data_IF_238300975068
#
_entry.id   IF_238300975068
#
_cell.length_a   1.000
_cell.length_b   1.000
_cell.length_c   1.000
_cell.angle_alpha   90.00
_cell.angle_beta   90.00
_cell.angle_gamma   90.00
#
_symmetry.space_group_name_H-M   'P 1'
#
loop_
_entity.id
_entity.type
_entity.pdbx_description
1 polymer ?
#
# COMPACT_ATOMS: atom_id res chain seq x y z
N UNK A 1 -23.52 52.06 -48.78
CA UNK A 1 -23.88 51.02 -48.97
C UNK A 1 -22.62 49.28 -49.32
N UNK A 2 -21.07 49.65 -48.41
CA UNK A 2 -20.06 48.49 -48.56
C UNK A 2 -19.44 48.28 -47.61
N UNK A 3 -20.20 48.92 -46.00
CA UNK A 3 -19.48 48.91 -44.83
C UNK A 3 -20.27 47.80 -43.64
N UNK A 4 -21.56 47.48 -43.99
CA UNK A 4 -22.43 46.54 -42.83
C UNK A 4 -22.26 44.90 -43.42
N UNK A 5 -21.92 44.45 -44.55
CA UNK A 5 -21.14 43.25 -44.71
C UNK A 5 -20.27 42.31 -44.19
N UNK A 6 -18.96 43.67 -43.74
CA UNK A 6 -17.85 42.87 -43.41
C UNK A 6 -17.97 42.98 -41.70
N UNK A 7 -18.65 43.38 -40.84
CA UNK A 7 -19.20 43.17 -39.64
C UNK A 7 -19.92 41.74 -39.11
N UNK A 8 -20.87 41.11 -40.15
CA UNK A 8 -21.55 40.27 -40.21
C UNK A 8 -21.02 38.70 -39.91
N UNK A 9 -19.85 38.85 -41.12
CA UNK A 9 -18.84 37.77 -40.92
C UNK A 9 -17.83 37.67 -39.95
N UNK A 10 -17.07 38.82 -39.33
CA UNK A 10 -16.75 38.28 -38.35
C UNK A 10 -17.18 38.23 -36.98
N UNK A 11 -18.12 38.79 -36.93
CA UNK A 11 -19.48 38.13 -35.74
C UNK A 11 -19.14 36.13 -35.78
N UNK A 12 -19.76 35.79 -37.20
CA UNK A 12 -19.75 34.77 -37.53
C UNK A 12 -18.54 33.81 -37.31
N UNK A 13 -17.14 34.03 -37.94
CA UNK A 13 -16.39 33.69 -37.48
C UNK A 13 -15.65 33.28 -35.66
N UNK A 14 -15.63 34.57 -35.11
CA UNK A 14 -15.70 34.53 -33.52
C UNK A 14 -16.41 33.54 -32.98
N UNK A 15 -18.34 32.96 -32.88
CA UNK A 15 -18.88 31.99 -32.74
C UNK A 15 -18.23 31.06 -33.11
N UNK A 16 -17.81 30.58 -34.24
CA UNK A 16 -17.48 29.50 -34.65
C UNK A 16 -15.74 28.77 -33.99
N UNK A 17 -15.17 30.09 -33.35
CA UNK A 17 -14.10 29.83 -32.45
C UNK A 17 -13.70 29.44 -31.25
N UNK A 18 -14.74 29.56 -30.97
CA UNK A 18 -15.11 29.37 -28.95
C UNK A 18 -16.07 28.10 -28.88
N UNK A 19 -16.76 27.18 -29.52
CA UNK A 19 -17.15 26.07 -29.45
C UNK A 19 -15.59 24.96 -30.11
N UNK A 20 -14.73 25.04 -30.34
CA UNK A 20 -13.53 23.88 -30.69
C UNK A 20 -12.48 23.81 -29.37
N UNK A 21 -13.02 24.62 -28.15
CA UNK A 21 -12.02 24.03 -27.37
C UNK A 21 -12.45 22.98 -26.03
N UNK A 22 -13.86 22.47 -26.71
CA UNK A 22 -14.06 21.45 -25.47
C UNK A 22 -13.09 20.01 -26.38
N UNK A 23 -12.03 20.10 -25.59
CA UNK A 23 -11.05 18.89 -25.49
C UNK A 23 -12.22 17.79 -24.85
N UNK A 24 -12.24 16.45 -25.81
CA UNK A 24 -12.60 15.38 -25.29
C UNK A 24 -11.16 14.59 -23.95
N UNK A 25 -11.66 15.38 -22.96
CA UNK A 25 -11.04 14.63 -21.64
C UNK A 25 -12.56 13.73 -21.92
N UNK A 26 -12.27 12.71 -22.39
CA UNK A 26 -12.87 11.26 -22.01
C UNK A 26 -12.89 10.89 -20.16
N UNK A 27 -13.04 12.06 -19.54
CA UNK A 27 -13.95 11.43 -18.21
C UNK A 27 -14.58 10.82 -18.37
N UNK A 28 -14.66 8.96 -17.76
CA UNK A 28 -15.62 8.39 -17.57
C UNK A 28 -16.41 9.00 -16.61
N UNK A 29 -17.93 8.96 -17.03
CA UNK A 29 -18.66 10.07 -15.91
C UNK A 29 -18.53 9.79 -14.45
N UNK A 30 -18.26 10.67 -13.44
CA UNK A 30 -18.30 10.16 -12.09
C UNK A 30 -19.07 9.07 -11.89
N UNK A 31 -19.00 8.01 -11.64
CA UNK A 31 -19.52 6.76 -11.52
C UNK A 31 -21.09 7.28 -10.38
N UNK A 32 -22.16 7.32 -10.84
CA UNK A 32 -22.91 7.51 -10.05
C UNK A 32 -22.93 6.49 -8.96
N UNK A 33 -23.06 7.05 -7.68
CA UNK A 33 -23.53 5.96 -6.88
C UNK A 33 -24.51 4.96 -6.59
N UNK A 34 -24.29 4.18 -6.91
CA UNK A 34 -24.90 3.20 -7.19
C UNK A 34 -25.25 3.02 -5.59
N UNK A 35 -26.31 2.82 -5.36
CA UNK A 35 -27.29 3.14 -4.30
C UNK A 35 -27.32 1.67 -2.91
N UNK A 36 -26.38 0.73 -3.62
CA UNK A 36 -26.06 -0.40 -3.22
C UNK A 36 -24.48 -0.23 -2.89
N UNK A 37 -23.95 0.66 -2.48
CA UNK A 37 -22.43 0.71 -2.11
C UNK A 37 -22.37 -0.16 -0.45
N UNK A 38 -21.52 -0.74 -0.90
CA UNK A 38 -21.23 -1.46 0.53
C UNK A 38 -20.66 -0.57 1.45
N UNK A 39 -19.86 0.60 1.44
CA UNK A 39 -19.47 1.35 2.26
C UNK A 39 -19.65 2.88 1.67
N UNK A 40 -19.99 3.36 2.88
CA UNK A 40 -20.84 4.60 3.20
C UNK A 40 -19.82 5.91 3.52
N UNK A 41 -19.54 6.88 3.10
CA UNK A 41 -19.07 8.19 3.81
C UNK A 41 -19.62 8.51 4.58
N UNK A 42 -19.08 8.25 6.13
CA UNK A 42 -19.83 8.83 7.60
C UNK A 42 -19.63 10.10 8.03
N UNK A 43 -18.06 10.86 7.50
CA UNK A 43 -17.91 11.44 7.71
C UNK A 43 -16.03 12.12 7.72
N UNK A 44 -15.96 13.17 8.34
CA UNK A 44 -13.98 13.24 7.99
C UNK A 44 -13.77 13.56 9.75
N UNK A 45 -12.01 13.06 9.47
CA UNK A 45 -11.29 13.16 10.69
C UNK A 45 -9.78 14.04 10.51
N UNK A 46 -10.02 15.14 11.07
CA UNK A 46 -8.40 16.03 11.26
C UNK A 46 -8.08 15.66 12.34
N UNK A 47 -6.23 15.55 11.61
CA UNK A 47 -5.02 15.73 13.03
C UNK A 47 -4.50 16.73 12.52
N UNK A 48 -4.56 17.43 13.73
CA UNK A 48 -3.52 18.62 13.87
C UNK A 48 -1.69 18.49 13.43
N UNK A 49 -1.51 19.20 12.66
CA UNK A 49 -0.30 18.45 12.01
C UNK A 49 0.67 19.64 12.20
N UNK A 50 2.25 19.65 12.89
CA UNK A 50 3.04 20.38 13.15
C UNK A 50 3.57 20.77 11.62
N UNK A 51 3.79 22.19 11.40
CA UNK A 51 3.87 23.02 10.17
C UNK A 51 4.52 22.37 9.20
N UNK A 52 5.42 21.45 9.22
CA UNK A 52 5.95 21.19 8.11
C UNK A 52 5.96 19.33 7.91
N UNK A 53 4.79 18.96 8.97
CA UNK A 53 4.35 17.48 8.64
C UNK A 53 3.60 16.85 7.51
N UNK A 54 4.27 17.12 6.13
CA UNK A 54 3.20 16.57 5.52
C UNK A 54 3.08 14.86 5.57
N UNK A 55 1.19 14.58 5.49
CA UNK A 55 1.46 12.83 6.08
C UNK A 55 1.72 12.30 4.77
N UNK A 56 2.54 12.55 3.42
CA UNK A 56 2.90 11.93 2.68
C UNK A 56 3.65 11.18 2.79
N UNK A 57 4.47 10.76 3.63
CA UNK A 57 5.41 9.73 3.56
C UNK A 57 5.65 9.16 5.17
N UNK A 58 4.96 8.24 5.50
CA UNK A 58 4.67 7.39 6.84
C UNK A 58 3.78 5.81 6.57
N UNK A 59 3.30 5.78 7.46
CA UNK A 59 2.11 4.71 8.14
C UNK A 59 1.37 5.50 9.42
N UNK A 60 -0.17 5.15 9.78
CA UNK A 60 -0.67 5.44 10.51
C UNK A 60 -1.45 4.41 10.88
N UNK A 61 -2.08 4.29 12.40
CA UNK A 61 -2.35 3.61 12.95
C UNK A 61 -2.93 3.46 14.12
N UNK A 62 -4.50 3.27 14.59
CA UNK A 62 -5.35 3.25 15.11
C UNK A 62 -4.46 2.30 16.30
N UNK A 63 -4.42 2.52 17.69
CA UNK A 63 -3.81 2.06 18.79
C UNK A 63 -5.12 2.49 20.10
N UNK A 64 -5.12 1.38 21.08
CA UNK A 64 -5.49 1.46 22.19
C UNK A 64 -4.89 1.53 23.35
N UNK A 65 -4.75 2.23 24.26
CA UNK A 65 -3.38 2.71 25.48
C UNK A 65 -4.36 2.61 26.51
N UNK A 66 -4.31 1.45 27.04
CA UNK A 66 -4.74 0.98 28.53
C UNK A 66 -6.42 1.96 28.84
N UNK A 67 -7.10 1.41 27.21
CA UNK A 67 -8.65 2.62 26.78
C UNK A 67 -8.75 3.56 26.82
N UNK A 68 -7.27 4.08 25.82
CA UNK A 68 -7.47 5.86 25.83
C UNK A 68 -6.69 5.34 23.98
N UNK A 69 -7.75 5.66 23.41
CA UNK A 69 -7.58 5.58 21.85
C UNK A 69 -6.63 6.85 21.45
N UNK A 70 -5.52 6.70 20.43
CA UNK A 70 -4.73 7.10 20.07
C UNK A 70 -4.81 6.80 18.14
N UNK A 71 -4.03 7.99 18.02
CA UNK A 71 -3.01 7.37 16.71
C UNK A 71 -1.88 7.26 16.32
N UNK A 72 -1.32 6.85 16.07
CA UNK A 72 0.07 6.55 15.97
C UNK A 72 0.81 6.74 14.43
N UNK A 73 1.26 7.79 14.18
CA UNK A 73 1.68 7.93 12.64
C UNK A 73 3.45 8.39 12.76
N UNK A 74 3.80 7.64 11.85
CA UNK A 74 5.32 7.58 11.51
C UNK A 74 5.57 8.65 9.90
N UNK A 75 6.22 9.14 10.43
CA UNK A 75 7.18 10.36 9.70
C UNK A 75 8.71 9.66 9.21
N UNK A 76 8.67 9.04 7.63
CA UNK A 76 9.58 8.43 7.54
C UNK A 76 10.98 8.99 7.34
N UNK A 77 10.52 10.45 6.96
CA UNK A 77 11.86 11.00 6.28
C UNK A 77 12.33 12.02 7.71
N UNK A 78 11.48 12.15 8.73
CA UNK A 78 12.03 12.73 10.19
C UNK A 78 12.56 11.63 10.98
N UNK A 79 12.04 10.51 10.74
CA UNK A 79 12.34 9.55 11.29
C UNK A 79 11.77 9.74 12.56
N UNK A 80 10.62 10.20 13.05
CA UNK A 80 9.98 10.83 14.00
C UNK A 80 8.59 10.45 14.51
N UNK A 81 7.80 9.94 15.32
CA UNK A 81 6.28 9.23 15.72
C UNK A 81 5.59 10.26 16.23
N UNK A 82 4.69 10.65 15.68
CA UNK A 82 3.54 11.34 16.54
C UNK A 82 2.70 10.62 16.92
N UNK A 83 2.11 11.10 18.15
CA UNK A 83 1.08 10.51 18.65
C UNK A 83 -0.04 11.39 18.85
N UNK A 84 -0.98 11.09 18.69
CA UNK A 84 -2.17 11.83 18.35
C UNK A 84 -3.70 11.35 19.52
N UNK A 85 -4.09 12.27 19.92
CA UNK A 85 -5.80 11.88 20.70
C UNK A 85 -6.54 11.55 19.41
N UNK A 86 -7.42 10.51 19.75
CA UNK A 86 -8.12 9.78 18.63
C UNK A 86 -9.33 10.86 18.43
N UNK A 87 -9.98 11.01 19.45
CA UNK A 87 -10.85 11.87 19.78
C UNK A 87 -10.98 13.36 19.23
N UNK A 88 -10.33 14.01 19.57
CA UNK A 88 -9.73 15.49 19.46
C UNK A 88 -8.26 15.47 17.70
N UNK A 89 -7.77 14.78 17.84
CA UNK A 89 -6.93 15.14 16.77
C UNK A 89 -5.84 15.63 16.76
N UNK A 90 -5.82 16.00 18.18
CA UNK A 90 -5.10 17.07 18.71
C UNK A 90 -3.58 16.26 18.77
N UNK A 91 -2.07 16.39 18.78
CA UNK A 91 -1.03 16.13 18.50
C UNK A 91 -0.88 15.75 20.13
N UNK A 92 -0.26 14.70 21.20
CA UNK A 92 -0.07 14.67 22.28
C UNK A 92 1.52 14.79 22.43
N UNK A 93 2.28 13.99 21.65
CA UNK A 93 3.65 13.52 21.63
C UNK A 93 4.44 14.00 20.49
N UNK A 94 5.81 13.47 20.18
CA UNK A 94 6.63 13.31 19.44
C UNK A 94 7.51 12.70 20.00
N UNK A 95 7.94 11.24 19.20
CA UNK A 95 8.88 10.78 19.14
C UNK A 95 9.98 10.55 18.32
N UNK A 96 11.32 11.40 19.06
CA UNK A 96 12.42 10.84 17.88
C UNK A 96 13.14 9.67 18.06
N UNK A 97 13.30 9.02 16.78
CA UNK A 97 14.19 7.55 16.82
C UNK A 97 15.81 8.12 16.22
N UNK A 98 16.77 7.23 16.86
CA UNK A 98 18.12 7.98 16.94
C UNK A 98 18.38 7.03 15.46
N UNK A 99 18.07 6.31 14.89
CA UNK A 99 18.42 6.13 13.39
C UNK A 99 17.92 6.55 12.23
N UNK A 100 18.81 6.50 11.57
CA UNK A 100 19.06 7.48 10.03
C UNK A 100 18.57 6.85 9.20
N UNK A 101 19.00 5.51 9.26
CA UNK A 101 18.90 4.52 7.67
C UNK A 101 18.33 3.51 7.79
N UNK A 102 17.46 2.97 7.11
CA UNK A 102 16.54 1.69 7.13
C UNK A 102 14.86 1.99 7.05
N UNK A 103 14.13 0.95 6.23
CA UNK A 103 12.79 1.03 6.73
C UNK A 103 12.43 1.44 8.62
N UNK A 104 11.87 2.47 8.39
CA UNK A 104 11.21 2.61 10.06
C UNK A 104 9.40 2.29 9.92
N UNK A 105 9.26 1.78 10.96
CA UNK A 105 7.56 1.43 11.33
C UNK A 105 7.51 1.48 13.12
N UNK A 106 6.48 2.50 13.34
CA UNK A 106 6.02 1.86 15.04
C UNK A 106 5.00 0.89 14.89
N UNK A 107 5.31 0.26 15.99
CA UNK A 107 3.84 -0.43 15.88
C UNK A 107 2.87 -0.44 16.99
N UNK A 108 3.67 0.42 18.78
CA UNK A 108 2.95 0.74 19.12
C UNK A 108 3.55 2.37 19.67
N UNK A 109 2.91 2.87 20.56
CA UNK A 109 3.47 4.52 20.85
C UNK A 109 4.84 4.12 21.59
N UNK A 110 5.42 3.18 22.27
CA UNK A 110 6.12 2.61 23.02
C UNK A 110 7.02 1.16 22.14
N UNK A 111 6.89 1.00 21.10
CA UNK A 111 7.63 -0.15 20.25
C UNK A 111 7.39 0.39 18.58
N UNK A 112 8.88 0.72 18.46
CA UNK A 112 9.31 0.62 16.82
C UNK A 112 10.50 -0.43 16.58
N UNK A 113 10.18 -0.11 15.26
CA UNK A 113 11.40 -0.90 14.20
C UNK A 113 12.33 -0.05 13.16
N UNK A 114 13.49 -0.53 12.92
CA UNK A 114 14.41 -0.13 11.79
C UNK A 114 14.71 -1.37 11.16
N UNK A 115 14.58 -1.48 10.09
CA UNK A 115 15.39 -2.27 9.07
C UNK A 115 16.64 -1.40 8.47
N UNK A 116 17.83 -1.92 8.69
CA UNK A 116 18.77 -1.65 8.00
C UNK A 116 19.21 -2.82 7.04
N UNK A 117 19.00 -2.46 5.95
CA UNK A 117 19.09 -3.57 4.58
C UNK A 117 20.98 -3.06 4.58
N UNK A 118 21.53 -4.36 4.09
CA UNK A 118 22.76 -4.35 3.64
C UNK A 118 23.41 -5.43 3.03
N UNK A 119 24.59 -5.24 2.25
CA UNK A 119 24.98 -6.15 1.13
C UNK A 119 25.30 -7.75 2.54
N UNK A 120 24.54 -8.85 1.37
CA UNK A 120 24.63 -9.86 2.13
C UNK A 120 23.78 -10.22 3.26
N UNK A 121 23.10 -8.94 4.48
CA UNK A 121 23.02 -9.16 5.78
C UNK A 121 21.70 -7.39 5.87
N UNK A 122 20.90 -8.11 6.46
CA UNK A 122 19.32 -7.24 7.08
C UNK A 122 20.22 -7.08 8.54
N UNK A 123 19.92 -5.88 9.07
CA UNK A 123 19.79 -5.82 10.93
C UNK A 123 18.40 -5.41 11.08
N UNK A 124 18.09 -6.10 12.00
CA UNK A 124 16.80 -6.00 12.89
C UNK A 124 16.50 -5.09 14.25
N UNK A 125 16.26 -3.83 14.17
CA UNK A 125 16.10 -3.07 15.43
C UNK A 125 15.03 -2.93 15.99
N UNK A 126 14.79 -3.44 17.17
CA UNK A 126 13.49 -3.28 17.69
C UNK A 126 13.32 -2.24 18.79
N UNK A 127 12.96 -1.47 19.02
CA UNK A 127 13.14 -0.23 20.57
C UNK A 127 11.87 -0.79 21.01
N UNK A 128 11.98 -1.13 22.57
CA UNK A 128 10.74 -1.21 23.56
C UNK A 128 11.14 -0.31 24.62
N UNK A 129 10.29 0.73 24.81
CA UNK A 129 10.54 1.61 25.76
C UNK A 129 11.74 1.94 26.04
N UNK A 130 11.81 2.60 24.84
CA UNK A 130 13.51 3.63 24.78
C UNK A 130 14.89 2.22 24.99
N UNK A 131 14.35 0.80 25.35
CA UNK A 131 15.61 0.19 25.40
C UNK A 131 15.90 -0.76 23.78
N UNK A 132 17.14 -0.60 22.82
CA UNK A 132 17.06 -1.03 21.41
C UNK A 132 17.55 -2.34 21.94
N UNK A 133 17.08 -3.33 21.27
CA UNK A 133 17.55 -4.69 20.67
C UNK A 133 17.77 -5.30 19.56
N UNK A 134 19.00 -5.71 18.76
CA UNK A 134 19.23 -5.92 17.63
C UNK A 134 19.28 -7.26 17.49
N UNK A 135 19.41 -7.59 16.06
CA UNK A 135 19.31 -9.04 15.81
C UNK A 135 19.84 -9.17 13.90
N UNK A 136 21.17 -9.68 13.69
CA UNK A 136 21.32 -9.63 12.19
C UNK A 136 20.98 -11.20 11.70
N UNK A 137 20.11 -10.73 10.16
CA UNK A 137 19.73 -11.59 10.00
C UNK A 137 20.20 -11.72 8.45
N UNK A 138 20.89 -13.24 7.63
CA UNK A 138 21.66 -13.30 6.64
C UNK A 138 20.33 -13.29 5.45
N UNK A 139 20.40 -12.62 4.87
CA UNK A 139 19.45 -12.30 3.51
C UNK A 139 20.21 -12.82 2.28
N UNK A 140 20.87 -14.07 2.32
CA UNK A 140 21.58 -14.87 1.25
C UNK A 140 20.79 -16.15 1.37
N UNK A 141 19.70 -16.54 0.48
CA UNK A 141 19.01 -17.55 0.94
C UNK A 141 19.74 -18.77 0.10
N UNK A 142 20.02 -18.11 -1.22
CA UNK A 142 21.21 -19.37 -2.14
C UNK A 142 22.49 -18.90 -2.38
N UNK A 143 23.47 -19.71 -2.03
CA UNK A 143 24.73 -19.89 -2.17
C UNK A 143 24.31 -19.72 -4.35
N UNK A 144 25.16 -18.11 -4.44
CA UNK A 144 25.15 -17.78 -5.71
C UNK A 144 24.10 -17.00 -6.04
N UNK A 145 23.75 -15.50 -5.23
CA UNK A 145 23.07 -14.31 -5.53
C UNK A 145 21.81 -14.37 -4.82
N UNK A 146 20.82 -15.36 -4.34
CA UNK A 146 19.57 -14.26 -4.15
C UNK A 146 19.86 -14.01 -3.02
N UNK A 147 19.15 -12.61 -2.60
CA UNK A 147 19.13 -12.01 -1.39
C UNK A 147 17.62 -11.68 -0.92
N UNK A 148 17.36 -11.43 -0.52
CA UNK A 148 15.88 -11.80 -0.04
C UNK A 148 15.92 -10.27 1.37
N UNK A 149 15.33 -9.26 1.08
CA UNK A 149 15.22 -8.33 1.93
C UNK A 149 13.96 -7.74 2.95
N UNK A 150 14.25 -7.71 3.88
CA UNK A 150 12.66 -7.47 5.23
C UNK A 150 12.53 -6.17 4.47
N UNK A 151 11.50 -5.90 4.98
CA UNK A 151 10.87 -4.47 5.04
C UNK A 151 9.57 -4.59 6.34
N UNK A 152 10.07 -3.13 6.96
CA UNK A 152 8.90 -3.20 7.85
C UNK A 152 7.97 -1.63 7.86
N UNK A 153 7.32 -1.61 6.86
CA UNK A 153 5.95 -0.38 6.60
C UNK A 153 4.87 -1.17 7.27
N UNK A 154 4.06 0.22 6.98
CA UNK A 154 2.33 0.18 7.47
C UNK A 154 2.07 -1.17 7.39
N UNK A 155 1.78 -1.79 6.02
CA UNK A 155 1.35 -3.23 5.92
C UNK A 155 2.51 -4.35 5.49
N UNK A 156 4.09 -4.03 5.64
CA UNK A 156 4.81 -5.02 5.76
C UNK A 156 4.69 -5.14 7.35
N UNK A 157 3.89 -5.71 8.30
CA UNK A 157 4.66 -6.15 9.68
C UNK A 157 3.44 -6.63 10.73
N UNK A 158 3.75 -7.81 10.98
CA UNK A 158 2.29 -8.00 11.81
C UNK A 158 3.41 -8.79 13.13
N UNK A 159 2.59 -8.31 14.63
CA UNK A 159 3.10 -9.78 15.42
C UNK A 159 1.99 -10.14 15.77
N UNK A 160 2.07 -11.61 16.13
CA UNK A 160 1.57 -12.97 16.62
C UNK A 160 2.12 -13.52 17.52
N UNK A 161 1.87 -14.50 18.28
CA UNK A 161 2.32 -14.98 19.36
C UNK A 161 3.75 -15.04 19.65
N UNK A 162 4.55 -13.41 20.29
CA UNK A 162 5.20 -13.42 20.75
C UNK A 162 6.75 -13.45 19.32
N UNK A 163 6.00 -13.25 18.01
CA UNK A 163 6.78 -13.31 17.17
C UNK A 163 6.62 -12.08 16.18
N UNK A 164 7.56 -11.69 15.40
CA UNK A 164 7.50 -10.75 14.18
C UNK A 164 7.17 -11.84 12.69
N UNK A 165 6.50 -10.82 11.79
CA UNK A 165 6.37 -11.18 10.07
C UNK A 165 6.28 -9.78 9.94
N UNK A 166 7.86 -10.06 8.69
CA UNK A 166 8.12 -8.66 8.11
C UNK A 166 8.32 -9.36 6.41
N UNK A 167 7.06 -8.02 5.71
CA UNK A 167 7.32 -8.55 4.43
C UNK A 167 8.72 -8.62 3.41
N UNK A 168 9.12 -9.68 3.54
CA UNK A 168 10.27 -9.73 2.01
C UNK A 168 10.18 -9.60 0.73
N UNK A 169 10.96 -8.60 0.07
CA UNK A 169 11.17 -8.74 -1.64
C UNK A 169 12.27 -9.01 -1.71
N UNK A 170 12.60 -9.39 -3.02
CA UNK A 170 14.14 -9.42 -3.77
C UNK A 170 14.69 -8.56 -4.25
N UNK A 171 16.02 -8.52 -4.74
CA UNK A 171 16.61 -7.64 -5.03
C UNK A 171 18.15 -8.52 -5.82
N UNK A 172 18.12 -8.50 -7.25
CA UNK A 172 18.76 -9.69 -7.79
C UNK A 172 18.98 -8.76 -9.23
N UNK A 173 20.00 -9.00 -9.63
CA UNK A 173 20.83 -8.53 -10.85
C UNK A 173 19.83 -9.06 -12.15
N UNK A 174 19.01 -8.40 -12.76
CA UNK A 174 18.83 -9.20 -14.30
C UNK A 174 19.72 -9.80 -14.87
N UNK A 175 19.73 -11.16 -15.18
CA UNK A 175 18.36 -11.37 -16.17
C UNK A 175 17.80 -12.55 -15.79
N UNK A 176 17.29 -13.50 -16.73
CA UNK A 176 16.67 -14.40 -16.34
C UNK A 176 16.83 -15.79 -15.77
N UNK A 177 17.84 -16.47 -14.92
CA UNK A 177 18.12 -17.26 -14.81
C UNK A 177 17.72 -17.31 -13.22
N UNK A 178 16.42 -16.85 -13.46
CA UNK A 178 15.41 -16.64 -12.02
C UNK A 178 14.78 -17.89 -11.48
N UNK A 179 15.22 -19.13 -12.36
CA UNK A 179 14.16 -20.11 -12.23
C UNK A 179 14.19 -21.12 -11.08
N UNK A 180 13.71 -20.44 -10.33
CA UNK A 180 12.70 -21.62 -9.20
C UNK A 180 12.01 -20.39 -8.03
N UNK A 181 10.94 -20.75 -8.27
CA UNK A 181 9.67 -20.17 -7.68
C UNK A 181 9.71 -20.87 -5.96
N UNK A 182 10.63 -21.60 -5.77
CA UNK A 182 10.79 -22.42 -4.70
C UNK A 182 12.01 -21.95 -3.77
N UNK A 183 12.71 -20.91 -4.07
CA UNK A 183 13.70 -20.07 -3.41
C UNK A 183 13.16 -18.87 -2.96
N UNK A 184 11.80 -18.63 -2.89
CA UNK A 184 11.30 -16.84 -2.98
C UNK A 184 10.30 -17.10 -1.71
N UNK A 185 11.02 -16.34 -0.40
CA UNK A 185 9.60 -16.48 0.61
C UNK A 185 8.92 -14.94 0.71
N UNK A 186 8.00 -14.63 1.00
CA UNK A 186 7.38 -13.04 0.80
C UNK A 186 7.00 -13.20 2.60
N UNK A 187 7.88 -13.92 3.39
CA UNK A 187 8.24 -13.60 4.72
C UNK A 187 9.45 -13.65 5.68
N UNK A 188 9.77 -12.88 6.28
CA UNK A 188 10.47 -13.36 6.94
C UNK A 188 9.97 -13.30 8.52
N UNK A 189 9.80 -14.39 9.34
CA UNK A 189 9.85 -14.44 10.57
C UNK A 189 10.41 -14.38 11.44
N UNK A 190 10.51 -13.78 12.94
CA UNK A 190 11.64 -13.25 13.69
C UNK A 190 11.24 -13.98 15.23
N UNK A 191 12.21 -14.31 15.91
CA UNK A 191 12.15 -14.07 17.41
C UNK A 191 12.80 -13.24 18.01
N UNK A 192 12.78 -12.60 18.41
CA UNK A 192 13.88 -11.47 19.12
C UNK A 192 14.64 -11.57 20.31
N UNK A 193 13.67 -12.01 21.23
CA UNK A 193 13.82 -13.01 22.19
C UNK A 193 14.44 -14.07 22.54
N UNK A 194 14.44 -14.88 21.42
CA UNK A 194 15.37 -16.18 21.12
C UNK A 194 16.47 -15.74 20.27
N UNK A 195 16.55 -14.77 19.44
CA UNK A 195 17.55 -14.36 18.56
C UNK A 195 17.24 -15.06 17.27
N UNK A 196 16.41 -15.63 17.16
CA UNK A 196 16.08 -16.64 15.50
C UNK A 196 15.23 -16.32 14.82
N UNK A 197 15.44 -16.49 13.20
CA UNK A 197 14.62 -16.23 12.31
C UNK A 197 14.43 -17.13 11.10
N UNK A 198 13.47 -17.28 10.50
CA UNK A 198 13.49 -17.89 9.27
C UNK A 198 12.60 -17.57 8.30
N UNK A 199 13.07 -17.60 6.92
CA UNK A 199 11.97 -17.66 5.92
C UNK A 199 11.00 -18.19 5.81
N UNK A 200 9.72 -18.09 5.38
CA UNK A 200 8.65 -18.69 5.54
C UNK A 200 7.18 -18.49 3.97
N UNK A 201 6.96 -19.08 3.90
CA UNK A 201 5.03 -19.03 3.07
C UNK A 201 6.17 -18.85 1.10
N UNK A 202 5.10 -18.87 0.75
CA UNK A 202 5.71 -18.87 -1.10
C UNK A 202 4.69 -17.64 -1.89
N UNK A 203 5.82 -17.62 -2.94
CA UNK A 203 4.68 -16.78 -3.83
C UNK A 203 3.64 -17.44 -4.37
N UNK A 204 2.52 -16.96 -5.34
CA UNK A 204 1.78 -17.09 -6.25
C UNK A 204 2.51 -17.74 -7.77
N UNK A 205 1.74 -18.57 -8.06
CA UNK A 205 2.71 -19.38 -9.48
C UNK A 205 3.07 -18.35 -11.00
N UNK A 206 2.16 -17.33 -10.61
CA UNK A 206 2.65 -16.12 -11.71
C UNK A 206 4.14 -15.59 -11.45
N UNK A 207 4.08 -15.60 -10.30
CA UNK A 207 6.06 -15.08 -9.77
C UNK A 207 6.85 -16.34 -9.69
N UNK A 208 6.91 -17.27 -10.09
CA UNK A 208 7.51 -18.57 -10.35
C UNK A 208 8.36 -18.62 -11.55
N UNK A 209 8.26 -17.82 -12.79
CA UNK A 209 9.60 -18.24 -13.32
C UNK A 209 9.47 -16.78 -14.24
N UNK A 210 8.62 -15.85 -14.02
CA UNK A 210 8.63 -14.53 -14.45
C UNK A 210 9.11 -13.29 -13.72
N UNK A 211 9.46 -12.64 -14.57
CA UNK A 211 10.20 -11.10 -14.34
C UNK A 211 8.82 -9.91 -14.14
N UNK A 212 8.47 -9.85 -12.87
CA UNK A 212 7.56 -9.00 -12.68
C UNK A 212 7.79 -7.49 -13.30
N UNK A 213 9.26 -7.07 -13.40
CA UNK A 213 9.51 -5.78 -13.69
C UNK A 213 9.99 -4.24 -13.03
N UNK A 214 9.62 -4.54 -12.22
CA UNK A 214 9.47 -3.56 -10.99
C UNK A 214 9.72 -4.06 -9.82
N UNK A 215 10.38 -3.41 -8.86
CA UNK A 215 10.64 -4.02 -7.43
C UNK A 215 8.79 -3.67 -6.90
N UNK A 216 7.67 -2.80 -6.93
CA UNK A 216 6.71 -2.78 -6.76
C UNK A 216 5.79 -3.78 -6.81
N UNK A 217 6.08 -4.51 -7.93
CA UNK A 217 5.30 -5.91 -7.65
C UNK A 217 5.61 -6.90 -6.75
N UNK A 218 7.29 -7.03 -6.32
CA UNK A 218 7.74 -7.96 -5.31
C UNK A 218 7.32 -8.15 -3.99
N UNK A 219 7.38 -6.34 -3.92
CA UNK A 219 6.63 -6.34 -1.91
C UNK A 219 5.24 -6.72 -1.52
N UNK A 220 4.94 -7.84 -1.17
CA UNK A 220 3.79 -8.34 -0.37
C UNK A 220 3.21 -7.46 0.10
N UNK A 221 1.91 -7.38 0.83
CA UNK A 221 1.42 -6.52 2.19
C UNK A 221 0.31 -7.42 2.98
N UNK A 222 0.99 -7.07 4.27
CA UNK A 222 0.90 -7.98 5.66
C UNK A 222 -0.18 -7.23 6.15
N UNK A 223 -0.97 -8.22 6.47
CA UNK A 223 -2.24 -7.84 7.65
C UNK A 223 -1.81 -9.67 8.73
N UNK A 224 -3.07 -9.02 9.92
CA UNK A 224 -3.26 -9.84 11.07
C UNK A 224 -4.29 -10.98 10.29
N UNK A 225 -4.69 -12.04 10.17
CA UNK A 225 -5.68 -12.61 9.95
C UNK A 225 -6.71 -12.73 11.34
N UNK A 226 -7.78 -13.19 10.74
CA UNK A 226 -9.10 -12.96 12.13
C UNK A 226 -8.87 -13.68 13.34
N UNK A 227 -8.11 -15.22 13.08
CA UNK A 227 -7.36 -15.98 13.93
C UNK A 227 -6.38 -15.51 14.77
N UNK A 228 -6.03 -15.40 16.17
CA UNK A 228 -4.94 -15.16 16.23
C UNK A 228 -3.66 -16.38 15.50
N UNK A 229 -3.88 -16.80 15.13
CA UNK A 229 -2.71 -17.55 14.70
C UNK A 229 -2.74 -17.73 13.26
N UNK A 230 -2.97 -16.71 12.37
CA UNK A 230 -2.82 -16.37 10.78
C UNK A 230 -2.45 -15.14 10.56
N UNK A 231 -1.31 -15.61 9.13
CA UNK A 231 -0.30 -14.32 8.95
C UNK A 231 -1.54 -14.10 7.24
N UNK A 232 -2.26 -13.14 6.93
CA UNK A 232 -2.77 -12.82 5.38
C UNK A 232 -1.25 -12.13 4.33
N UNK A 233 -1.05 -12.05 3.61
CA UNK A 233 -0.06 -12.09 2.67
C UNK A 233 -0.51 -12.00 1.36
N UNK A 234 -0.90 -10.12 1.23
CA UNK A 234 -1.21 -9.96 -0.18
C UNK A 234 -0.09 -9.51 -1.07
N UNK A 235 -0.42 -10.12 -2.66
CA UNK A 235 0.77 -9.87 -3.70
C UNK A 235 0.22 -8.88 -4.83
N UNK A 236 0.96 -7.86 -4.91
CA UNK A 236 0.58 -6.76 -5.93
C UNK A 236 0.24 -7.37 -7.42
N UNK A 237 1.00 -8.30 -7.93
CA UNK A 237 0.24 -8.74 -9.36
C UNK A 237 -0.27 -9.98 -9.07
N UNK A 238 -1.61 -10.70 -7.92
CA UNK A 238 -2.07 -11.78 -8.34
C UNK A 238 -3.40 -11.30 -7.04
N UNK A 239 -4.33 -11.59 -8.08
CA UNK A 239 -5.66 -11.94 -6.71
C UNK A 239 -5.82 -12.99 -5.63
N UNK A 240 -4.63 -13.92 -5.74
CA UNK A 240 -4.17 -14.49 -4.68
C UNK A 240 -3.58 -14.36 -3.58
N UNK A 241 -4.44 -14.21 -2.46
CA UNK A 241 -3.54 -13.90 -0.80
C UNK A 241 -3.38 -15.41 -0.70
N UNK A 242 -1.88 -15.40 0.20
CA UNK A 242 -1.23 -16.26 0.98
C UNK A 242 -1.85 -15.90 2.36
N UNK A 243 -2.74 -17.52 2.99
CA UNK A 243 -2.85 -17.62 4.43
C UNK A 243 -2.06 -18.40 5.15
N UNK A 244 -1.15 -18.16 5.76
CA UNK A 244 -0.11 -18.34 6.61
C UNK A 244 -0.58 -19.09 8.13
N UNK A 245 -0.09 -20.02 8.60
CA UNK A 245 -0.37 -20.44 9.83
C UNK A 245 1.22 -20.56 10.50
N UNK A 246 1.44 -19.89 11.62
CA UNK A 246 2.88 -19.97 11.86
C UNK A 246 2.81 -20.95 13.05
N UNK A 247 1.97 -21.97 13.59
CA UNK A 247 2.19 -22.80 14.58
C UNK A 247 1.80 -24.05 13.94
N UNK A 248 1.76 -24.41 12.71
CA UNK A 248 1.71 -25.39 11.61
C UNK A 248 2.86 -25.51 11.41
N UNK A 249 3.14 -24.52 10.67
CA UNK A 249 4.24 -23.81 9.33
C UNK A 249 2.88 -23.96 8.01
N UNK A 250 2.07 -24.16 7.91
CA UNK A 250 1.03 -24.63 6.96
C UNK A 250 0.73 -23.37 5.89
N UNK A 251 0.70 -23.06 5.06
CA UNK A 251 -0.06 -22.11 4.12
C UNK A 251 -1.29 -22.59 2.97
N UNK A 252 -1.96 -21.54 2.76
CA UNK A 252 -3.06 -22.16 1.27
C UNK A 252 -2.96 -20.87 0.97
N UNK A 253 -3.23 -21.07 -0.05
CA UNK A 253 -3.79 -19.75 -1.08
C UNK A 253 -5.10 -19.77 -1.57
N UNK A 254 -5.55 -18.19 -1.33
CA UNK A 254 -7.09 -18.06 -1.20
C UNK A 254 -7.46 -17.19 -2.29
N UNK A 255 -8.26 -16.99 -3.33
CA UNK A 255 -8.70 -15.94 -4.31
C UNK A 255 -9.61 -14.89 -4.14
N UNK A 256 -9.16 -13.61 -3.99
CA UNK A 256 -10.00 -12.58 -3.79
C UNK A 256 -9.40 -11.79 -5.00
N UNK A 257 -9.99 -11.40 -5.95
CA UNK A 257 -10.75 -10.77 -7.57
C UNK A 257 -11.13 -9.70 -7.19
N UNK A 258 -10.64 -8.76 -7.81
CA UNK A 258 -11.36 -7.41 -8.03
C UNK A 258 -11.90 -7.29 -9.61
N UNK A 259 -13.17 -6.69 -9.10
CA UNK A 259 -14.02 -6.22 -10.44
C UNK A 259 -13.19 -5.38 -11.43
N UNK A 260 -12.34 -4.37 -11.14
CA UNK A 260 -11.27 -3.56 -11.65
C UNK A 260 -9.99 -4.13 -12.38
N UNK A 261 -9.52 -5.44 -11.58
CA UNK A 261 -8.64 -5.99 -11.85
C UNK A 261 -8.24 -6.85 -13.19
N UNK A 262 -8.88 -6.31 -14.59
CA UNK A 262 -8.61 -6.18 -15.83
C UNK A 262 -7.76 -6.40 -16.41
N UNK A 263 -6.60 -5.88 -16.20
CA UNK A 263 -4.87 -5.21 -16.70
C UNK A 263 -4.02 -5.96 -15.77
N UNK A 264 -4.06 -7.20 -15.19
CA UNK A 264 -3.03 -7.94 -14.54
C UNK A 264 -1.48 -7.87 -15.11
N UNK A 265 -0.81 -7.48 -14.95
CA UNK A 265 0.56 -7.34 -15.14
C UNK A 265 1.15 -8.41 -16.26
N UNK A 266 1.33 -8.91 -17.17
CA UNK A 266 2.13 -9.72 -18.01
C UNK A 266 3.35 -9.81 -17.21
N UNK A 267 4.24 -10.83 -17.16
CA UNK A 267 5.27 -11.18 -16.91
C UNK A 267 6.31 -10.60 -18.15
N UNK A 268 7.24 -9.55 -18.09
CA UNK A 268 8.42 -8.89 -19.03
C UNK A 268 8.49 -10.44 -20.15
N UNK A 269 8.55 -11.25 -19.42
CA UNK A 269 9.83 -12.75 -20.39
C UNK A 269 8.31 -12.85 -21.32
N UNK A 270 7.59 -13.09 -21.60
CA UNK A 270 6.35 -12.88 -21.95
C UNK A 270 6.24 -11.70 -23.35
N UNK A 271 6.55 -10.57 -23.05
CA UNK A 271 7.04 -9.25 -23.55
C UNK A 271 7.89 -9.23 -24.56
N UNK A 272 8.77 -10.31 -24.57
CA UNK A 272 10.45 -9.99 -25.08
C UNK A 272 11.29 -8.99 -24.43
N UNK A 273 10.77 -8.70 -23.78
CA UNK A 273 11.81 -7.46 -22.73
C UNK A 273 13.22 -7.71 -22.01
N UNK A 274 13.84 -8.47 -22.45
CA UNK A 274 15.02 -8.84 -21.66
C UNK A 274 15.84 -7.76 -20.39
N UNK A 275 15.62 -6.55 -20.20
CA UNK A 275 15.68 -5.62 -19.83
C UNK A 275 14.70 -4.69 -19.68
N UNK A 276 14.74 -3.40 -18.07
CA UNK A 276 14.03 -2.63 -18.01
C UNK A 276 14.52 -1.73 -17.37
N UNK A 277 14.15 -0.39 -17.93
CA UNK A 277 15.41 0.90 -17.10
C UNK A 277 13.95 1.28 -15.87
N UNK A 278 15.01 1.95 -15.25
CA UNK A 278 13.86 2.76 -13.98
C UNK A 278 12.72 3.25 -14.59
N UNK A 279 13.07 4.03 -15.62
CA UNK A 279 11.59 5.02 -16.61
C UNK A 279 10.78 4.32 -17.13
N UNK A 280 11.17 2.67 -17.65
CA UNK A 280 10.47 1.90 -18.42
C UNK A 280 9.25 1.23 -17.04
N UNK A 281 10.38 1.05 -15.66
CA UNK A 281 9.66 0.48 -14.52
C UNK A 281 8.55 0.86 -13.99
N UNK A 282 8.54 2.61 -13.95
CA UNK A 282 7.34 3.43 -13.61
C UNK A 282 6.33 3.49 -14.86
N UNK A 283 6.61 3.40 -15.79
CA UNK A 283 5.77 3.40 -16.75
C UNK A 283 4.27 1.64 -16.60
N UNK A 284 5.29 1.05 -16.53
CA UNK A 284 4.66 -0.67 -16.27
C UNK A 284 3.93 -0.83 -15.36
N UNK A 285 4.43 0.28 -14.55
CA UNK A 285 3.66 0.17 -12.83
C UNK A 285 2.38 0.60 -12.71
N UNK A 286 2.63 2.48 -13.49
CA UNK A 286 1.20 2.92 -13.57
C UNK A 286 0.24 2.07 -14.66
N UNK A 287 0.89 1.56 -15.83
CA UNK A 287 -0.03 1.25 -16.81
C UNK A 287 -1.13 0.00 -16.59
N UNK A 288 -0.56 -1.04 -15.54
CA UNK A 288 -1.32 -1.89 -15.07
C UNK A 288 -1.93 -2.14 -13.99
N UNK A 289 -2.62 -2.58 -13.23
CA UNK A 289 -3.78 -2.89 -12.21
C UNK A 289 -2.87 -3.47 -11.70
N UNK A 290 -3.04 -3.07 -9.90
CA UNK A 290 -2.14 -4.25 -9.39
C UNK A 290 -2.81 -4.26 -8.08
N UNK A 291 -2.84 -5.12 -7.07
CA UNK A 291 -3.28 -5.33 -5.60
C UNK A 291 -2.13 -4.52 -4.98
N UNK A 292 -2.80 -3.96 -3.71
CA UNK A 292 -2.64 -2.31 -2.95
C UNK A 292 -2.15 -3.38 -1.44
N UNK A 293 -2.50 -2.04 -0.08
CA UNK A 293 -2.32 -2.56 0.72
C UNK A 293 -3.76 -3.54 0.87
N UNK A 294 -3.45 -4.27 2.33
CA UNK A 294 -4.69 -4.86 2.89
C UNK A 294 -4.61 -5.03 4.31
N UNK A 295 -5.80 -4.58 4.96
CA UNK A 295 -6.31 -4.89 6.37
C UNK A 295 -7.39 -5.18 6.89
N UNK A 296 -7.50 -5.80 8.20
CA UNK A 296 -8.45 -6.57 8.72
C UNK A 296 -9.05 -5.36 9.72
N UNK A 297 -10.55 -5.43 10.16
CA UNK A 297 -11.02 -4.81 10.74
C UNK A 297 -11.49 -5.51 11.54
N UNK A 298 -11.24 -5.75 12.92
CA UNK A 298 -11.94 -6.86 14.26
C UNK A 298 -13.19 -6.16 14.60
N UNK A 299 -13.70 -5.05 14.17
CA UNK A 299 -15.42 -4.80 14.52
C UNK A 299 -16.43 -5.16 13.87
N UNK A 300 -15.57 -5.33 12.41
CA UNK A 300 -16.77 -5.48 11.72
C UNK A 300 -16.40 -6.83 11.14
N UNK A 301 -15.07 -7.17 11.36
CA UNK A 301 -14.87 -8.70 11.06
C UNK A 301 -14.84 -9.05 9.20
N UNK A 302 -14.22 -7.84 8.75
CA UNK A 302 -14.41 -8.03 7.65
C UNK A 302 -12.58 -7.78 7.27
N UNK A 303 -12.30 -7.95 5.72
CA UNK A 303 -11.24 -7.24 5.35
C UNK A 303 -11.33 -6.31 4.41
N UNK A 304 -10.25 -5.21 4.41
CA UNK A 304 -10.79 -4.33 3.03
C UNK A 304 -9.17 -4.65 2.30
N UNK A 305 -9.36 -4.92 1.19
CA UNK A 305 -8.43 -5.08 -0.09
C UNK A 305 -7.86 -3.51 -1.12
N UNK A 306 -7.09 -2.62 -1.31
CA UNK A 306 -7.42 -1.89 -1.94
C UNK A 306 -6.83 -2.40 -3.87
N UNK A 307 -7.33 -1.85 -4.67
CA UNK A 307 -6.69 -1.95 -5.85
C UNK A 307 -6.42 -0.79 -6.85
N UNK A 308 -5.12 -0.42 -6.95
CA UNK A 308 -4.58 0.46 -7.82
C UNK A 308 -4.98 0.34 -9.36
N UNK A 309 -5.95 0.78 -10.00
CA UNK A 309 -6.28 0.47 -11.36
C UNK A 309 -5.29 1.37 -12.21
N UNK A 310 -4.83 0.47 -13.29
CA UNK A 310 -4.08 0.69 -14.33
C UNK A 310 -4.14 2.33 -15.22
N UNK A 311 -4.02 3.11 -15.30
CA UNK A 311 -3.69 4.38 -16.57
C UNK A 311 -3.52 4.19 -17.71
N UNK A 312 -4.62 3.89 -18.44
CA UNK A 312 -5.10 4.44 -20.35
C UNK A 312 -4.01 4.98 -20.71
N UNK A 313 -3.73 5.76 -20.24
CA UNK A 313 -3.08 6.85 -21.06
C UNK A 313 -1.64 7.10 -20.84
N UNK A 314 -1.02 6.65 -22.26
CA UNK A 314 0.26 6.26 -22.42
C UNK A 314 1.18 7.59 -22.79
N UNK A 315 0.72 9.06 -22.86
CA UNK A 315 1.56 10.38 -23.09
C UNK A 315 2.03 11.20 -22.08
N UNK A 316 1.84 10.33 -20.67
CA UNK A 316 2.25 10.83 -19.35
C UNK A 316 4.16 10.76 -19.78
N UNK A 317 4.50 11.81 -19.63
CA UNK A 317 5.95 11.57 -19.55
C UNK A 317 6.61 10.96 -18.27
N UNK A 318 7.60 9.90 -18.28
CA UNK A 318 8.37 9.47 -17.34
C UNK A 318 8.24 10.01 -16.08
N UNK A 319 7.59 9.62 -14.95
CA UNK A 319 7.75 10.03 -13.74
C UNK A 319 7.72 9.21 -12.85
N UNK A 320 8.18 9.34 -11.82
CA UNK A 320 8.30 8.33 -10.01
C UNK A 320 6.54 8.45 -9.70
N UNK A 321 6.05 10.01 -9.70
CA UNK A 321 4.39 10.46 -9.39
C UNK A 321 3.67 9.77 -10.25
N UNK A 322 3.80 9.16 -11.63
CA UNK A 322 2.77 8.05 -12.38
C UNK A 322 2.03 7.52 -11.53
N UNK A 323 2.78 6.74 -10.69
CA UNK A 323 1.89 5.69 -9.90
C UNK A 323 0.81 6.60 -8.92
N UNK A 324 0.88 7.72 -8.77
CA UNK A 324 0.15 8.31 -8.10
C UNK A 324 -0.85 9.24 -8.42
N UNK A 325 -0.78 9.05 -10.10
CA UNK A 325 -2.12 9.46 -11.16
C UNK A 325 -3.18 8.29 -10.88
N UNK A 326 -3.19 7.11 -10.48
CA UNK A 326 -3.96 6.08 -10.21
C UNK A 326 -4.83 6.49 -9.69
N UNK A 327 -6.18 5.80 -10.21
CA UNK A 327 -7.29 5.84 -9.35
C UNK A 327 -7.48 4.46 -8.41
N UNK A 328 -7.84 3.89 -7.35
CA UNK A 328 -8.35 3.08 -6.55
C UNK A 328 -9.58 2.53 -6.08
N UNK A 329 -9.29 1.41 -6.03
CA UNK A 329 -10.70 1.07 -5.50
C UNK A 329 -10.26 0.30 -4.03
N UNK A 330 -11.31 -0.14 -3.24
CA UNK A 330 -11.11 -1.00 -2.35
C UNK A 330 -12.73 -1.89 -2.22
N UNK A 331 -11.62 -3.34 -2.16
CA UNK A 331 -12.64 -4.29 -1.84
C UNK A 331 -12.85 -4.52 -0.33
N UNK A 332 -14.36 -5.19 -0.17
CA UNK A 332 -14.61 -5.86 1.32
C UNK A 332 -14.83 -7.39 0.93
N UNK A 333 -13.92 -8.01 1.54
CA UNK A 333 -14.43 -9.43 1.99
C UNK A 333 -14.59 -10.15 3.29
N UNK A 334 -15.34 -11.10 3.87
CA UNK A 334 -15.30 -11.21 4.87
C UNK A 334 -14.33 -12.66 5.04
N UNK A 335 -14.43 -12.85 6.23
CA UNK A 335 -13.33 -13.42 7.52
C UNK A 335 -13.17 -15.11 6.65
N UNK A 336 -14.13 -15.62 5.55
CA UNK A 336 -14.09 -16.91 4.58
C UNK A 336 -13.44 -16.39 3.31
N UNK A 337 -13.24 -15.16 3.26
CA UNK A 337 -12.63 -14.49 1.68
C UNK A 337 -13.48 -14.49 0.82
N UNK A 338 -14.93 -14.63 1.27
CA UNK A 338 -16.10 -13.98 0.27
C UNK A 338 -16.03 -12.98 0.14
N UNK A 339 -16.12 -12.18 -1.35
CA UNK A 339 -16.15 -10.97 -1.62
C UNK A 339 -17.55 -10.28 -0.86
N UNK A 340 -17.60 -9.48 -0.46
CA UNK A 340 -18.93 -8.89 -0.10
C UNK A 340 -19.21 -7.72 -1.60
N UNK A 341 -18.07 -6.72 -1.62
CA UNK A 341 -18.34 -5.86 -2.09
C UNK A 341 -17.03 -5.00 -2.99
N UNK A 342 -17.24 -4.29 -3.78
CA UNK A 342 -16.13 -3.14 -4.06
C UNK A 342 -16.17 -1.79 -4.69
N UNK A 343 -15.66 -0.93 -3.71
CA UNK A 343 -16.18 0.73 -4.05
C UNK A 343 -15.24 1.29 -4.58
N UNK A 344 -15.33 2.04 -5.87
CA UNK A 344 -14.39 2.73 -6.54
C UNK A 344 -14.47 3.97 -5.95
N UNK A 345 -12.82 4.25 -5.61
CA UNK A 345 -12.28 5.74 -4.76
C UNK A 345 -11.86 6.45 -5.38
N UNK A 346 -11.85 6.52 -6.93
CA UNK A 346 -11.53 7.19 -7.64
C UNK A 346 -9.56 7.64 -7.44
N UNK A 347 -9.39 9.35 -7.55
CA UNK A 347 -8.10 9.45 -7.17
C UNK A 347 -7.68 10.56 -6.38
N UNK A 348 -8.81 10.45 -5.20
CA UNK A 348 -8.97 11.20 -3.88
C UNK A 348 -8.39 10.83 -2.78
N UNK A 349 -7.41 9.82 -2.71
CA UNK A 349 -7.39 9.27 -1.24
C UNK A 349 -5.76 8.88 -1.33
N UNK A 350 -5.15 9.39 -0.55
CA UNK A 350 -3.93 8.19 -0.56
C UNK A 350 -4.43 7.13 0.26
N UNK A 351 -4.61 6.10 -0.53
CA UNK A 351 -4.41 4.76 0.37
C UNK A 351 -3.16 3.55 0.83
N UNK A 352 -2.38 4.16 1.04
CA UNK A 352 -1.39 3.65 1.33
C UNK A 352 -1.03 4.77 3.16
N UNK A 353 -1.78 5.70 2.95
CA UNK A 353 -2.01 6.12 4.59
C UNK A 353 -3.80 5.71 4.69
N UNK A 354 -3.90 4.99 5.21
CA UNK A 354 -5.24 3.99 6.01
C UNK A 354 -5.33 3.88 7.47
N UNK A 355 -6.32 3.79 8.01
CA UNK A 355 -6.39 2.89 9.38
C UNK A 355 -7.82 2.55 9.58
N UNK A 356 -7.58 1.68 10.05
CA UNK A 356 -9.17 0.69 10.54
C UNK A 356 -9.22 1.48 12.49
N UNK A 357 -10.57 1.62 12.98
CA UNK A 357 -10.73 2.23 13.93
C UNK A 357 -12.03 1.63 14.21
N UNK A 358 -12.38 1.47 15.40
CA UNK A 358 -14.09 1.29 15.88
C UNK A 358 -15.30 1.77 15.14
N UNK A 359 -15.25 2.90 14.77
CA UNK A 359 -15.34 3.72 14.01
C UNK A 359 -15.44 3.57 12.42
N UNK A 360 -14.63 3.00 11.80
CA UNK A 360 -14.75 2.65 10.42
C UNK A 360 -13.38 2.57 9.79
N UNK A 361 -13.45 2.68 8.84
CA UNK A 361 -12.18 2.79 7.74
C UNK A 361 -12.06 4.32 7.67
N UNK A 362 -10.58 4.96 7.63
CA UNK A 362 -10.25 6.01 7.26
C UNK A 362 -9.05 5.79 6.37
N UNK A 363 -9.84 6.95 5.34
CA UNK A 363 -8.61 7.37 4.42
C UNK A 363 -8.36 8.62 3.86
N UNK A 364 -6.91 9.19 4.10
CA UNK A 364 -6.39 10.48 3.99
C UNK A 364 -6.78 11.19 2.55
N UNK A 365 -7.29 11.62 2.48
CA UNK A 365 -7.73 12.64 1.56
C UNK A 365 -6.40 13.65 0.62
N UNK A 366 -5.92 13.65 -0.51
CA UNK A 366 -4.93 14.20 -1.12
C UNK A 366 -5.04 15.26 -0.99
N UNK A 367 -5.92 15.75 -0.78
CA UNK A 367 -6.06 17.40 -1.04
C UNK A 367 -6.53 17.77 0.37
N UNK A 368 -5.14 18.38 1.52
CA UNK A 368 -5.34 18.87 2.58
C UNK A 368 -4.83 20.45 2.92
N UNK A 369 -5.43 20.61 4.01
CA UNK A 369 -5.13 22.30 4.05
C UNK A 369 -3.46 21.86 4.35
N UNK A 370 -2.55 23.35 4.47
CA UNK A 370 -1.29 23.05 5.03
C UNK A 370 -1.75 22.74 7.06
N UNK A 371 -0.72 22.04 7.40
CA UNK A 371 -0.77 21.84 8.75
C UNK A 371 -1.90 20.83 9.57
N UNK A 372 -2.64 19.91 8.41
CA UNK A 372 -3.87 19.25 8.99
C UNK A 372 -3.90 18.43 7.59
N UNK A 373 -4.11 17.11 8.62
CA UNK A 373 -4.40 15.50 7.59
C UNK A 373 -5.61 15.42 7.72
N UNK A 374 -6.29 15.50 6.67
CA UNK A 374 -8.27 15.00 6.86
C UNK A 374 -8.26 14.25 6.12
N UNK A 375 -8.73 13.27 7.23
CA UNK A 375 -9.16 11.49 6.78
C UNK A 375 -11.00 11.60 6.40
N UNK A 376 -10.88 10.73 5.24
CA UNK A 376 -12.64 9.90 4.90
C UNK A 376 -12.60 9.17 5.92
N UNK A 377 -14.18 9.24 6.77
CA UNK A 377 -14.21 7.95 6.96
C UNK A 377 -15.54 6.96 6.44
N UNK A 378 -15.33 6.35 6.23
CA UNK A 378 -16.06 4.97 5.82
C UNK A 378 -16.97 4.08 6.52
N UNK A 379 -18.13 3.89 6.31
CA UNK A 379 -18.81 2.72 7.31
C UNK A 379 -18.99 1.67 6.12
N UNK A 380 -18.86 0.50 6.97
CA UNK A 380 -19.46 -0.94 6.39
C UNK A 380 -20.89 -1.25 6.60
N UNK A 381 -21.82 -1.13 6.42
CA UNK A 381 -22.79 -1.40 5.77
C UNK A 381 -23.03 -3.21 5.55
N UNK A 382 -23.45 -3.86 6.72
CA UNK A 382 -23.73 -5.05 6.71
C UNK A 382 -25.07 -5.21 6.63
N UNK A 383 -25.36 -6.05 5.03
CA UNK A 383 -26.66 -6.00 4.28
C UNK A 383 -27.64 -7.60 5.16
#
# INVERSE_FOLDING_TARGET
MRRELGMKYVLAILCLAVCSCQGNSKDKPLVEEKTDSILHVKGMKRLQMDGEDKPSSGFIRYFENNGNPCLVQGNVNQKTIGIYDYVSGAKKMTVETEHTEGDFFAYTPDTAFVIANGRGKSTVHMWVDDKNTSMDVSVVVRKGHIEQYPRCRHDGSVHLNGKWYFSCFRIGEYPVEMQSGNDRFPLLEVDMAKKEYKFVGSYPEIYAHNNMGTLSYWVPALCRGKNDGEVLVGFPASPDMLLYFPETGESRFVPVKSEYADTIPLPLTEKGRDYFNESDSYYYFAQYTHYGPVSYDPWRDVYYRFVGIGLDDWDLEPSPLLQNQKAWSVMVFDSSFRKLGELFLGRMYDVNLHFVSPDGLFLLNRNNDEGVATYTQFEYIKE
#
